data_IF_429741490044
#
_entry.id   IF_429741490044
#
_cell.length_a   1.000
_cell.length_b   1.000
_cell.length_c   1.000
_cell.angle_alpha   90.00
_cell.angle_beta   90.00
_cell.angle_gamma   90.00
#
_symmetry.space_group_name_H-M   'P 1'
#
loop_
_entity.id
_entity.type
_entity.pdbx_description
1 polymer ?
#
# COMPACT_ATOMS: atom_id res chain seq x y z
N UNK A 1 4.41 -2.44 14.46
CA UNK A 1 3.97 -3.44 13.51
C UNK A 1 5.15 -3.66 12.26
N UNK A 2 6.28 -3.04 12.27
CA UNK A 2 7.87 -3.27 11.52
C UNK A 2 8.02 -4.48 11.65
N UNK A 3 8.36 -5.52 12.54
CA UNK A 3 9.29 -5.96 13.14
C UNK A 3 9.02 -7.27 12.60
N UNK A 4 7.87 -7.43 12.24
CA UNK A 4 7.86 -9.19 11.29
C UNK A 4 7.86 -9.25 10.08
N UNK A 5 7.38 -7.78 9.07
CA UNK A 5 7.15 -8.00 8.00
C UNK A 5 8.95 -7.99 7.66
N UNK A 6 9.93 -6.94 8.53
CA UNK A 6 11.13 -6.83 8.14
C UNK A 6 11.88 -7.95 8.18
N UNK A 7 11.33 -8.98 9.04
CA UNK A 7 12.24 -10.23 9.13
C UNK A 7 11.70 -11.04 7.90
N UNK A 8 10.69 -11.30 7.54
CA UNK A 8 10.01 -11.38 6.20
C UNK A 8 10.93 -11.39 5.27
N UNK A 9 11.02 -9.75 4.96
CA UNK A 9 12.33 -9.19 3.97
C UNK A 9 13.28 -10.06 3.92
N UNK A 10 13.93 -10.20 5.02
CA UNK A 10 15.26 -10.57 5.34
C UNK A 10 15.19 -12.08 4.93
N UNK A 11 14.45 -12.92 5.29
CA UNK A 11 14.56 -14.16 4.90
C UNK A 11 13.88 -14.81 3.66
N UNK A 12 13.61 -13.76 2.91
CA UNK A 12 12.65 -14.16 1.74
C UNK A 12 13.76 -13.56 0.52
N UNK A 13 13.53 -14.91 -0.44
CA UNK A 13 14.05 -14.53 -1.53
C UNK A 13 13.99 -13.83 -2.94
N UNK A 14 12.42 -13.73 -3.01
CA UNK A 14 11.85 -13.60 -3.46
C UNK A 14 12.37 -11.49 -3.26
N UNK A 15 12.35 -10.74 -4.19
CA UNK A 15 12.40 -9.69 -4.41
C UNK A 15 11.01 -8.86 -5.16
N UNK A 16 10.16 -9.66 -5.74
CA UNK A 16 9.03 -8.83 -6.27
C UNK A 16 8.26 -8.64 -5.06
N UNK A 17 7.76 -7.20 -4.92
CA UNK A 17 6.78 -6.75 -4.11
C UNK A 17 5.70 -6.05 -4.86
N UNK A 18 4.41 -6.29 -4.43
CA UNK A 18 2.99 -5.83 -4.59
C UNK A 18 2.48 -4.96 -3.59
N UNK A 19 1.73 -3.84 -3.35
CA UNK A 19 0.78 -3.68 -2.88
C UNK A 19 -0.75 -3.35 -3.21
N UNK A 20 -1.24 -3.82 -2.64
CA UNK A 20 -2.78 -4.10 -3.09
C UNK A 20 -3.76 -3.07 -1.92
N UNK A 21 -4.80 -2.67 -2.42
CA UNK A 21 -5.37 -1.39 -2.22
C UNK A 21 -6.95 -1.85 -1.60
N UNK A 22 -7.58 -1.71 -1.06
CA UNK A 22 -8.93 -1.92 -0.83
C UNK A 22 -9.79 -0.98 -0.23
N UNK A 23 -10.91 -0.74 -0.64
CA UNK A 23 -11.74 0.96 0.10
C UNK A 23 -12.42 0.05 1.59
N UNK A 24 -12.40 0.74 2.41
CA UNK A 24 -13.07 0.55 4.30
C UNK A 24 -14.47 0.93 4.01
N UNK A 25 -15.06 -0.54 4.03
CA UNK A 25 -16.91 0.34 3.93
C UNK A 25 -17.14 0.74 5.30
N UNK A 26 -16.27 1.05 6.28
CA UNK A 26 -16.65 1.32 7.49
C UNK A 26 -16.66 3.08 7.45
N UNK A 27 -15.93 3.63 6.45
CA UNK A 27 -15.09 4.65 6.67
C UNK A 27 -16.40 5.81 5.85
N UNK A 28 -17.24 4.81 5.05
CA UNK A 28 -18.57 5.87 4.47
C UNK A 28 -19.57 6.27 5.28
N UNK A 29 -19.49 5.84 7.14
CA UNK A 29 -19.87 6.26 7.43
C UNK A 29 -19.35 7.54 8.53
N UNK A 30 -18.11 7.48 8.29
CA UNK A 30 -17.04 8.14 9.23
C UNK A 30 -17.49 10.18 8.32
N UNK A 31 -17.92 11.04 9.48
CA UNK A 31 -18.21 12.19 8.96
C UNK A 31 -16.74 13.12 8.64
N UNK A 32 -15.47 12.51 8.92
CA UNK A 32 -14.39 12.97 9.23
C UNK A 32 -13.69 12.43 7.63
N UNK A 33 -14.51 11.45 6.97
CA UNK A 33 -13.56 10.93 5.83
C UNK A 33 -13.95 11.85 5.28
N UNK A 34 -12.26 11.61 4.10
CA UNK A 34 -12.78 12.34 2.59
C UNK A 34 -13.28 11.74 1.66
N UNK A 35 -13.89 12.54 0.89
CA UNK A 35 -14.69 12.05 -0.27
C UNK A 35 -13.65 11.80 -1.67
N UNK A 36 -14.26 10.50 -2.03
CA UNK A 36 -13.18 9.86 -3.22
C UNK A 36 -14.09 9.85 -3.98
N UNK A 37 -13.71 10.84 -5.33
CA UNK A 37 -14.85 11.11 -6.33
C UNK A 37 -14.73 9.75 -7.54
N UNK A 38 -13.50 8.94 -7.39
CA UNK A 38 -14.09 7.97 -8.14
C UNK A 38 -14.53 7.30 -8.07
N UNK A 39 -15.11 6.83 -6.55
CA UNK A 39 -15.73 5.59 -6.18
C UNK A 39 -17.11 6.43 -5.41
N UNK A 40 -17.29 7.95 -5.92
CA UNK A 40 -18.65 8.19 -4.97
C UNK A 40 -19.13 8.37 -3.61
N UNK A 41 -18.01 7.84 -3.41
CA UNK A 41 -18.38 7.33 -1.60
C UNK A 41 -16.72 8.68 -0.44
N UNK A 42 -17.82 8.59 0.40
CA UNK A 42 -16.64 8.90 1.80
C UNK A 42 -15.29 7.35 2.10
N UNK A 43 -14.05 7.58 1.45
CA UNK A 43 -13.66 6.18 1.86
C UNK A 43 -12.24 6.90 2.57
N UNK A 44 -11.90 5.58 3.33
CA UNK A 44 -10.58 5.62 3.51
C UNK A 44 -10.21 4.33 2.88
N UNK A 45 -8.55 4.18 2.74
CA UNK A 45 -8.35 2.88 1.75
C UNK A 45 -7.54 2.05 3.03
N UNK A 46 -7.38 0.49 2.86
CA UNK A 46 -6.50 0.12 3.71
C UNK A 46 -5.72 -0.22 2.34
N UNK A 47 -3.85 -0.20 2.58
CA UNK A 47 -2.75 -1.18 2.06
C UNK A 47 -2.15 -2.47 2.40
N UNK A 48 -1.93 -3.10 1.71
CA UNK A 48 -1.49 -4.13 2.26
C UNK A 48 0.08 -4.80 1.30
N UNK A 49 0.64 -4.54 1.53
CA UNK A 49 2.28 -4.24 0.48
C UNK A 49 2.73 -6.06 1.29
N UNK A 50 2.69 -7.25 0.31
CA UNK A 50 3.51 -8.17 0.12
C UNK A 50 4.91 -8.42 -0.40
N UNK A 51 5.37 -9.31 -0.06
CA UNK A 51 6.72 -9.65 -1.16
C UNK A 51 6.44 -11.24 -1.51
N UNK A 52 6.02 -11.35 -2.91
CA UNK A 52 5.57 -12.63 -3.13
C UNK A 52 4.12 -13.57 -2.44
N UNK A 53 3.77 -13.73 -2.00
CA UNK A 53 2.81 -14.11 -1.15
C UNK A 53 2.33 -13.78 0.50
N UNK A 54 3.26 -13.39 0.73
CA UNK A 54 3.83 -13.17 2.16
C UNK A 54 3.53 -11.45 2.83
N UNK A 55 2.49 -11.12 3.19
CA UNK A 55 2.28 -9.79 3.82
C UNK A 55 3.32 -9.17 5.10
N UNK A 56 3.93 -8.33 3.90
CA UNK A 56 5.02 -7.87 5.44
C UNK A 56 4.55 -6.45 6.05
N UNK A 57 3.91 -5.38 5.34
CA UNK A 57 3.14 -4.67 6.06
C UNK A 57 1.45 -4.26 5.58
N UNK A 58 0.73 -3.49 6.50
CA UNK A 58 -0.10 -2.91 6.33
C UNK A 58 -0.56 -1.51 6.79
N UNK A 59 -0.89 -0.86 6.19
CA UNK A 59 -1.69 0.98 6.34
C UNK A 59 -2.73 0.74 6.09
N UNK A 60 -3.31 2.12 6.31
CA UNK A 60 -4.92 3.04 6.06
C UNK A 60 -4.76 4.31 5.91
N UNK A 61 -5.24 4.70 4.46
CA UNK A 61 -4.94 5.79 4.12
C UNK A 61 -6.36 6.75 3.72
N UNK A 62 -6.89 7.76 3.82
CA UNK A 62 -7.74 8.56 3.19
C UNK A 62 -8.26 8.58 1.85
N UNK A 63 -7.95 7.46 1.23
CA UNK A 63 -8.52 7.05 0.28
C UNK A 63 -8.40 8.15 -1.11
N UNK A 64 -7.50 9.09 -1.27
CA UNK A 64 -6.57 10.00 -1.98
C UNK A 64 -6.54 9.48 -3.53
N UNK A 65 -6.34 10.20 -4.45
CA UNK A 65 -5.69 10.31 -5.76
C UNK A 65 -3.84 9.90 -5.47
N UNK A 66 -3.52 11.04 -4.47
CA UNK A 66 -2.33 11.12 -4.02
C UNK A 66 -1.46 10.29 -2.67
N UNK A 67 -2.13 9.03 -2.20
CA UNK A 67 -2.36 8.45 -1.23
C UNK A 67 -1.10 7.67 -1.84
N UNK A 68 0.43 7.41 -1.14
CA UNK A 68 1.44 6.91 -1.37
C UNK A 68 1.69 6.14 0.10
N UNK A 69 1.85 5.14 -0.12
CA UNK A 69 2.32 3.47 1.08
C UNK A 69 3.73 3.68 1.29
N UNK A 70 4.49 5.27 1.44
CA UNK A 70 5.92 5.36 1.29
C UNK A 70 6.36 4.48 2.48
N UNK A 71 6.42 3.11 2.56
CA UNK A 71 6.80 2.18 3.52
C UNK A 71 7.91 0.99 3.26
N UNK A 72 8.22 0.81 1.98
CA UNK A 72 9.39 0.35 1.24
C UNK A 72 10.86 0.73 2.03
N UNK A 73 10.88 2.59 1.54
CA UNK A 73 12.16 2.76 1.71
C UNK A 73 12.05 2.92 3.23
N UNK A 74 10.90 3.12 4.00
CA UNK A 74 11.39 3.13 5.65
C UNK A 74 11.76 1.66 6.23
N UNK A 75 11.90 0.35 5.52
CA UNK A 75 11.55 -0.83 6.26
C UNK A 75 13.15 -1.08 5.64
N UNK A 76 13.42 -0.14 4.45
CA UNK A 76 14.89 -0.88 4.18
C UNK A 76 14.51 -2.07 3.07
N UNK A 77 13.81 -2.32 2.59
CA UNK A 77 13.76 -3.55 1.99
C UNK A 77 14.42 -3.49 0.40
N UNK A 78 15.05 -4.46 -0.12
CA UNK A 78 15.92 -4.99 -1.22
C UNK A 78 15.08 -5.03 -2.08
N UNK A 79 14.38 -4.53 -3.11
CA UNK A 79 13.45 -4.76 -4.20
C UNK A 79 13.94 -5.01 -5.58
N UNK A 80 13.56 -5.99 -6.31
CA UNK A 80 13.58 -5.88 -8.09
C UNK A 80 12.29 -5.46 -8.74
N UNK A 81 11.36 -5.51 -8.35
CA UNK A 81 10.15 -5.00 -9.27
C UNK A 81 8.93 -4.64 -7.76
N UNK A 82 8.64 -3.70 -8.49
CA UNK A 82 7.38 -2.89 -7.93
C UNK A 82 5.78 -2.55 -8.38
N UNK A 83 4.63 -3.40 -8.02
CA UNK A 83 3.96 -3.79 -8.49
C UNK A 83 3.05 -2.30 -7.53
N UNK A 84 2.26 -1.71 -8.09
CA UNK A 84 0.93 -1.27 -7.51
C UNK A 84 0.00 -1.39 -8.00
N UNK A 85 -1.46 -1.41 -7.91
CA UNK A 85 -2.19 -1.51 -8.17
C UNK A 85 -2.81 -0.81 -8.81
N UNK A 86 -2.84 -1.12 -10.36
CA UNK A 86 -3.38 -0.31 -11.25
C UNK A 86 -4.51 0.55 -11.42
N UNK A 87 -5.46 0.19 -10.76
CA UNK A 87 -6.60 0.83 -10.85
C UNK A 87 -6.53 2.17 -10.26
N UNK A 88 -5.64 2.53 -9.74
CA UNK A 88 -4.84 3.85 -9.43
C UNK A 88 -3.96 4.81 -10.00
N UNK A 89 -4.11 6.12 -10.74
CA UNK A 89 -3.38 6.32 -12.07
C UNK A 89 -2.10 6.34 -11.69
N UNK A 90 -0.75 5.60 -12.40
CA UNK A 90 0.23 5.48 -12.44
C UNK A 90 1.03 6.17 -11.91
N UNK A 91 1.22 5.96 -10.25
CA UNK A 91 2.13 6.59 -9.87
C UNK A 91 3.65 5.90 -10.45
N UNK A 92 4.26 6.33 -11.81
CA UNK A 92 5.09 6.52 -11.81
C UNK A 92 6.35 6.48 -10.48
N UNK A 93 6.45 5.68 -9.63
CA UNK A 93 7.19 5.42 -9.48
C UNK A 93 8.44 4.99 -9.69
N UNK A 94 9.13 6.31 -10.07
CA UNK A 94 10.64 5.83 -10.62
C UNK A 94 10.98 4.96 -9.58
N UNK A 95 11.58 4.22 -9.62
CA UNK A 95 12.51 3.20 -8.44
C UNK A 95 13.75 3.57 -8.91
N UNK A 96 13.86 5.11 -8.05
CA UNK A 96 15.23 5.21 -7.39
C UNK A 96 14.79 4.47 -5.87
N UNK A 97 14.62 3.14 -6.15
CA UNK A 97 15.17 2.31 -4.45
C UNK A 97 16.29 1.49 -4.75
#
# INVERSE_FOLDING_TARGET
>A
MFRIGKKISRITKIRDVKTDSTSLEASRYDGYADYNPHYKCKMDKAHITMIGTLPIYMTHTKGAANDSPDVLVKMGVDIDTYALDGGYDSFNNHADV
#
